data_IF_318095827367
#
_entry.id   IF_318095827367
#
_cell.length_a   1.000
_cell.length_b   1.000
_cell.length_c   1.000
_cell.angle_alpha   90.00
_cell.angle_beta   90.00
_cell.angle_gamma   90.00
#
_symmetry.space_group_name_H-M   'P 1'
#
loop_
_entity.id
_entity.type
_entity.pdbx_description
1 polymer ?
#
# COMPACT_ATOMS: atom_id res chain seq x y z
N UNK A 1 2.26 3.61 -9.58
CA UNK A 1 1.44 3.62 -8.83
C UNK A 1 0.47 4.59 -9.08
N UNK A 2 -0.12 4.50 -8.79
CA UNK A 2 -2.09 5.68 -9.08
C UNK A 2 -2.86 4.74 -8.22
N UNK A 3 -3.34 6.42 -7.82
CA UNK A 3 -5.09 5.29 -7.33
C UNK A 3 -6.37 5.61 -8.03
N UNK A 4 -6.87 4.71 -7.90
CA UNK A 4 -7.86 3.89 -9.04
C UNK A 4 -9.06 4.73 -8.52
N UNK A 5 -10.36 5.69 -9.13
CA UNK A 5 -11.58 5.67 -8.58
C UNK A 5 -12.49 4.52 -9.31
N UNK A 6 -12.93 3.92 -8.16
CA UNK A 6 -13.40 2.23 -7.94
C UNK A 6 -14.67 2.69 -7.55
N UNK A 7 -16.12 3.01 -8.51
CA UNK A 7 -17.36 2.56 -7.87
C UNK A 7 -17.70 3.84 -7.17
N UNK A 8 -16.76 5.39 -7.24
CA UNK A 8 -16.68 6.25 -6.57
C UNK A 8 -15.82 6.68 -5.14
N UNK A 9 -15.17 5.24 -5.01
CA UNK A 9 -13.64 5.39 -3.92
C UNK A 9 -12.38 5.43 -4.99
N UNK A 10 -11.66 6.05 -4.21
CA UNK A 10 -9.92 6.25 -4.15
C UNK A 10 -9.47 5.04 -3.82
N UNK A 11 -9.08 4.32 -4.25
CA UNK A 11 -8.08 3.27 -3.99
C UNK A 11 -7.00 3.18 -4.16
N UNK A 12 -5.81 2.91 -3.79
CA UNK A 12 -4.38 2.43 -3.87
C UNK A 12 -4.12 1.55 -5.30
N UNK A 13 -3.50 1.91 -5.97
CA UNK A 13 -3.13 0.55 -6.77
C UNK A 13 -1.54 0.68 -7.11
N UNK A 14 -0.98 -0.35 -7.32
CA UNK A 14 0.38 -1.12 -7.88
C UNK A 14 -0.17 -1.63 -8.24
N UNK A 15 1.46 -1.16 -9.61
CA UNK A 15 1.81 -2.17 -10.94
C UNK A 15 3.04 -2.49 -10.15
N UNK A 16 2.82 -3.58 -10.37
CA UNK A 16 4.31 -4.57 -10.39
C UNK A 16 5.12 -5.17 -11.34
N UNK A 17 6.24 -4.57 -11.31
CA UNK A 17 7.17 -5.63 -12.28
C UNK A 17 8.11 -6.92 -11.65
N UNK A 18 7.51 -8.07 -11.38
CA UNK A 18 8.43 -9.10 -11.44
C UNK A 18 9.98 -9.47 -12.35
N UNK A 19 10.73 -9.99 -11.40
CA UNK A 19 12.25 -10.58 -11.76
C UNK A 19 12.31 -10.82 -13.38
N UNK A 20 11.28 -11.90 -13.37
CA UNK A 20 11.07 -12.44 -14.81
C UNK A 20 10.60 -11.30 -15.90
N UNK A 21 10.32 -10.32 -15.64
CA UNK A 21 9.54 -9.12 -16.32
C UNK A 21 8.19 -9.56 -16.33
N UNK A 22 7.59 -10.16 -16.03
CA UNK A 22 5.97 -10.27 -15.67
C UNK A 22 5.26 -8.71 -14.90
N UNK A 23 4.22 -8.50 -15.85
CA UNK A 23 3.24 -7.45 -15.06
C UNK A 23 2.75 -7.97 -14.01
N UNK A 24 2.09 -7.09 -12.78
CA UNK A 24 1.19 -7.65 -12.28
C UNK A 24 0.14 -6.27 -11.65
N UNK A 25 -0.71 -6.44 -10.96
CA UNK A 25 -1.73 -5.19 -10.60
C UNK A 25 -1.97 -5.71 -9.04
N UNK A 26 -2.01 -4.71 -8.05
CA UNK A 26 -2.46 -5.28 -6.54
C UNK A 26 -3.16 -3.93 -6.25
N UNK A 27 -3.87 -4.36 -5.24
CA UNK A 27 -4.95 -3.07 -4.53
C UNK A 27 -5.45 -3.68 -2.99
N UNK A 28 -4.77 -2.66 -2.36
CA UNK A 28 -5.63 -3.10 -0.91
C UNK A 28 -6.06 -1.88 -0.48
N UNK A 29 -7.37 -2.41 0.25
CA UNK A 29 -8.08 -1.34 1.25
C UNK A 29 -8.88 -2.21 2.27
N UNK A 30 -9.47 -1.75 3.00
CA UNK A 30 -10.00 -1.82 4.70
C UNK A 30 -11.51 -1.47 4.61
N UNK A 31 -12.09 -2.30 5.15
CA UNK A 31 -13.30 -1.49 5.48
C UNK A 31 -13.88 -1.44 7.41
N UNK A 32 -13.63 -0.45 7.41
CA UNK A 32 -14.06 -0.33 9.09
C UNK A 32 -15.46 -0.50 9.40
N UNK A 33 -15.92 -1.60 9.87
CA UNK A 33 -17.33 -1.49 10.57
C UNK A 33 -17.68 -1.00 11.83
N UNK A 34 -18.71 0.23 11.64
CA UNK A 34 -19.32 1.58 12.45
C UNK A 34 -20.56 0.99 12.66
N UNK A 35 -21.29 -0.21 12.78
CA UNK A 35 -22.18 -0.75 13.29
C UNK A 35 -23.25 -0.42 11.86
N UNK A 36 -23.42 0.92 11.77
CA UNK A 36 -24.94 1.39 10.75
C UNK A 36 -24.47 1.78 9.63
N UNK A 37 -23.20 1.99 9.10
CA UNK A 37 -22.73 2.40 8.62
C UNK A 37 -21.24 1.86 8.19
N UNK A 38 -20.32 1.33 6.80
CA UNK A 38 -19.15 1.40 6.68
C UNK A 38 -18.32 2.29 6.25
N UNK A 39 -16.82 2.13 6.74
CA UNK A 39 -15.91 3.43 6.18
C UNK A 39 -15.07 2.45 5.35
N UNK A 40 -14.73 2.74 4.16
CA UNK A 40 -13.99 2.52 3.20
C UNK A 40 -12.80 3.26 3.52
N UNK A 41 -11.39 2.53 3.75
CA UNK A 41 -10.11 2.91 3.75
C UNK A 41 -9.20 2.46 2.44
N UNK A 42 -8.01 3.35 2.13
CA UNK A 42 -7.15 2.60 1.29
C UNK A 42 -5.82 3.54 1.53
N UNK A 43 -4.69 3.20 2.47
CA UNK A 43 -3.88 4.09 3.05
C UNK A 43 -2.39 3.79 2.29
N UNK A 44 -1.43 4.76 2.06
CA UNK A 44 -0.24 3.81 1.85
C UNK A 44 0.62 3.35 2.91
N UNK A 45 0.37 3.22 4.40
CA UNK A 45 1.25 2.95 5.28
C UNK A 45 0.21 2.34 6.24
N UNK A 46 -0.14 1.29 6.55
CA UNK A 46 -0.43 0.81 7.43
C UNK A 46 -0.73 1.62 8.71
N UNK A 47 0.42 2.01 9.68
CA UNK A 47 0.31 3.17 10.29
C UNK A 47 -1.03 4.18 10.09
N UNK A 48 -0.80 4.44 9.19
CA UNK A 48 -2.27 5.75 8.92
C UNK A 48 -3.54 5.20 8.76
N UNK A 49 -4.05 4.25 9.51
CA UNK A 49 -5.44 3.27 9.78
C UNK A 49 -5.77 3.53 10.93
N UNK A 50 -6.73 4.34 11.63
CA UNK A 50 -7.15 4.70 13.00
C UNK A 50 -7.20 3.13 13.38
N UNK A 51 -7.14 3.16 15.03
CA UNK A 51 -7.48 1.89 15.30
C UNK A 51 -9.01 1.55 15.37
N UNK A 52 -9.82 0.48 15.24
CA UNK A 52 -10.93 -0.05 14.90
C UNK A 52 -11.20 -1.56 14.28
N UNK A 53 -12.33 -1.74 14.10
CA UNK A 53 -12.69 -3.25 13.39
C UNK A 53 -12.76 -3.44 11.99
N UNK A 54 -11.84 -4.15 11.52
CA UNK A 54 -11.96 -4.13 9.76
C UNK A 54 -12.17 -5.52 9.24
N UNK A 55 -12.25 -4.73 8.17
CA UNK A 55 -12.01 -6.40 7.10
C UNK A 55 -10.64 -5.38 6.28
N UNK A 56 -10.52 -6.81 5.61
CA UNK A 56 -8.52 -5.97 4.93
C UNK A 56 -8.70 -6.72 3.71
N UNK A 57 -8.38 -6.78 2.31
CA UNK A 57 -8.65 -7.25 1.32
C UNK A 57 -7.88 -6.69 0.69
N UNK A 58 -6.92 -7.71 -0.06
CA UNK A 58 -5.97 -7.61 -1.05
C UNK A 58 -6.08 -8.32 -2.16
N UNK A 59 -6.56 -7.86 -3.62
CA UNK A 59 -6.79 -8.44 -4.79
C UNK A 59 -5.47 -7.99 -5.62
N UNK A 60 -4.93 -8.41 -5.75
CA UNK A 60 -3.63 -9.13 -7.01
C UNK A 60 -3.65 -10.32 -8.46
N UNK A 61 -3.75 -9.64 -9.01
CA UNK A 61 -3.71 -10.08 -10.63
C UNK A 61 -2.95 -10.26 -11.18
N UNK A 62 -3.08 -10.45 -12.86
CA UNK A 62 -1.92 -10.43 -14.03
C UNK A 62 -2.65 -9.06 -15.08
N UNK A 63 -3.86 -8.90 -14.35
CA UNK A 63 -4.34 -7.32 -15.21
C UNK A 63 -5.25 -6.69 -14.18
N UNK A 64 -5.01 -5.34 -14.63
CA UNK A 64 -5.16 -4.26 -13.74
C UNK A 64 -7.32 -4.15 -13.98
N UNK A 65 -7.31 -4.80 -15.27
CA UNK A 65 -9.37 -5.20 -15.36
C UNK A 65 -9.95 -5.79 -14.38
N UNK A 66 -9.10 -6.97 -14.09
CA UNK A 66 -9.52 -7.85 -13.33
C UNK A 66 -9.29 -7.52 -12.12
N UNK A 67 -8.35 -7.20 -11.65
CA UNK A 67 -8.48 -6.69 -10.08
C UNK A 67 -9.18 -5.67 -10.20
N UNK A 68 -9.93 -4.63 -10.84
CA UNK A 68 -10.29 -3.71 -10.76
C UNK A 68 -12.50 -4.10 -10.45
N UNK A 69 -12.39 -5.22 -11.80
CA UNK A 69 -13.39 -6.06 -11.63
C UNK A 69 -13.76 -6.91 -10.17
N UNK A 70 -13.23 -7.46 -9.97
CA UNK A 70 -13.00 -8.15 -8.91
C UNK A 70 -13.48 -7.07 -7.55
N UNK A 71 -12.55 -5.83 -7.33
CA UNK A 71 -12.85 -5.28 -6.06
C UNK A 71 -14.17 -3.99 -6.63
N UNK A 72 -14.38 -4.04 -8.06
CA UNK A 72 -15.59 -3.28 -7.80
C UNK A 72 -17.36 -4.16 -7.48
N UNK A 73 -17.22 -5.79 -7.48
CA UNK A 73 -17.60 -6.41 -7.28
C UNK A 73 -18.26 -6.91 -5.61
N UNK A 74 -16.83 -7.00 -4.97
CA UNK A 74 -16.53 -6.64 -3.70
C UNK A 74 -17.05 -5.00 -2.81
N UNK A 75 -17.03 -4.21 -3.30
CA UNK A 75 -18.02 -3.04 -3.33
C UNK A 75 -19.22 -3.51 -2.80
N UNK A 76 -19.84 -3.48 -4.35
CA UNK A 76 -21.31 -3.58 -4.74
C UNK A 76 -21.67 -4.99 -3.60
N UNK A 77 -20.75 -6.16 -3.38
CA UNK A 77 -21.59 -6.89 -1.83
C UNK A 77 -21.59 -5.94 -1.12
N UNK A 78 -20.96 -4.92 -0.41
CA UNK A 78 -20.64 -4.91 1.03
C UNK A 78 -21.36 -3.98 0.64
N UNK A 79 -22.03 -2.89 0.01
CA UNK A 79 -22.65 -1.97 -0.31
C UNK A 79 -24.14 -2.49 -0.15
N UNK A 80 -24.56 -3.33 -0.53
CA UNK A 80 -25.85 -4.12 -0.39
C UNK A 80 -25.77 -4.71 1.47
N UNK A 81 -25.03 -4.69 2.01
CA UNK A 81 -24.80 -4.81 3.70
C UNK A 81 -25.40 -3.54 4.08
N UNK A 82 -24.55 -2.77 4.12
CA UNK A 82 -24.77 -1.65 4.58
C UNK A 82 -24.15 -0.10 3.61
N UNK A 83 -24.61 0.67 4.40
CA UNK A 83 -24.15 1.95 3.35
C UNK A 83 -22.72 1.95 3.53
N UNK A 84 -21.72 2.46 2.59
CA UNK A 84 -20.44 2.13 2.57
C UNK A 84 -19.94 3.73 2.12
N UNK A 85 -19.24 4.35 2.70
CA UNK A 85 -18.75 5.79 2.78
C UNK A 85 -17.49 5.66 2.54
N UNK A 86 -16.51 7.16 2.49
CA UNK A 86 -14.76 7.24 2.27
C UNK A 86 -14.89 8.63 2.72
N UNK A 87 -13.74 9.06 2.86
CA UNK A 87 -12.84 10.45 3.02
C UNK A 87 -12.25 10.96 2.20
N UNK A 88 -12.00 11.96 1.95
CA UNK A 88 -10.89 12.13 1.21
C UNK A 88 -9.85 12.08 1.54
N UNK A 89 -8.58 11.82 1.07
CA UNK A 89 -7.39 11.82 2.05
C UNK A 89 -6.51 12.51 0.90
N UNK A 90 -6.08 14.04 1.42
CA UNK A 90 -4.51 14.55 0.69
C UNK A 90 -3.44 13.39 0.78
N UNK A 91 -2.64 13.79 0.00
CA UNK A 91 -1.21 12.98 -0.03
C UNK A 91 -1.11 11.99 0.35
N UNK A 92 -2.07 10.96 -0.54
CA UNK A 92 -2.76 9.30 0.00
C UNK A 92 -1.40 8.97 -0.67
N UNK A 93 0.01 9.35 -1.71
CA UNK A 93 1.24 8.36 -1.78
C UNK A 93 1.70 9.91 -1.36
N UNK A 94 3.09 9.34 -0.46
CA UNK A 94 3.86 10.19 -0.27
C UNK A 94 4.65 10.65 -1.66
N UNK A 95 5.15 12.24 -0.87
CA UNK A 95 5.69 13.06 -2.17
C UNK A 95 7.75 12.39 -2.27
N UNK A 96 8.05 11.13 -1.30
CA UNK A 96 9.01 10.97 -0.88
C UNK A 96 8.98 9.04 -0.30
N UNK A 97 9.20 8.43 -1.87
CA UNK A 97 9.17 6.89 -1.91
C UNK A 97 9.71 6.38 -2.41
N UNK A 98 9.90 4.92 -2.16
CA UNK A 98 10.96 3.60 -2.83
C UNK A 98 10.28 3.17 -4.04
N UNK A 99 10.57 3.25 -4.91
CA UNK A 99 9.94 2.69 -6.37
C UNK A 99 10.69 1.30 -6.96
N UNK A 100 11.86 0.95 -5.88
CA UNK A 100 12.01 -0.48 -6.69
C UNK A 100 13.51 -0.52 -5.08
N UNK A 101 13.38 -1.84 -4.76
CA UNK A 101 14.53 -2.09 -4.07
C UNK A 101 15.32 -3.54 -4.70
N UNK A 102 16.80 -3.01 -4.39
CA UNK A 102 16.97 -4.68 -4.72
C UNK A 102 18.27 -4.81 -3.15
N UNK A 103 18.10 -6.54 -3.24
CA UNK A 103 19.09 -6.96 -1.73
C UNK A 103 19.72 -7.71 -2.83
N UNK A 104 21.10 -7.50 -2.39
CA UNK A 104 22.15 -8.72 -3.08
C UNK A 104 23.68 -8.54 -2.61
N UNK A 105 23.58 -9.80 -1.99
CA UNK A 105 25.29 -10.58 -1.42
C UNK A 105 25.04 -9.03 -0.10
N UNK A 106 24.23 -8.91 0.68
CA UNK A 106 24.42 -7.99 2.00
C UNK A 106 24.70 -6.40 1.57
N UNK A 107 24.12 -6.34 0.32
CA UNK A 107 23.92 -4.58 0.01
C UNK A 107 22.08 -4.06 -0.65
N UNK A 108 21.68 -3.15 0.16
CA UNK A 108 20.69 -2.88 0.02
C UNK A 108 20.63 -1.72 -1.11
N UNK A 109 19.80 -1.70 -2.35
CA UNK A 109 20.48 -0.71 -3.37
C UNK A 109 18.76 -0.51 -3.84
N UNK A 110 18.63 1.18 -3.55
CA UNK A 110 17.20 1.71 -3.24
C UNK A 110 16.92 2.97 -4.40
N UNK A 111 15.95 2.67 -5.35
CA UNK A 111 15.81 3.42 -6.27
C UNK A 111 14.59 4.65 -5.68
N UNK A 112 14.62 5.38 -5.16
CA UNK A 112 13.50 6.65 -4.27
C UNK A 112 13.19 7.84 -5.23
N UNK A 113 12.02 7.93 -5.32
CA UNK A 113 11.49 8.95 -5.94
C UNK A 113 11.17 10.49 -5.14
N UNK A 114 11.64 11.62 -5.47
CA UNK A 114 11.91 12.46 -4.36
C UNK A 114 10.90 13.58 -5.02
N UNK A 115 9.89 13.98 -4.88
CA UNK A 115 9.08 14.80 -5.26
C UNK A 115 9.12 16.07 -4.58
N UNK A 116 9.52 16.10 -3.16
CA UNK A 116 9.56 17.44 -2.78
C UNK A 116 11.07 18.14 -2.82
N UNK A 117 12.14 17.70 -3.42
CA UNK A 117 13.15 17.78 -3.25
C UNK A 117 13.94 18.10 -1.79
N UNK A 118 13.16 16.90 -1.31
CA UNK A 118 14.41 16.99 0.04
C UNK A 118 15.38 16.86 -0.10
N UNK A 119 16.61 17.27 0.81
CA UNK A 119 18.04 17.16 0.66
C UNK A 119 18.70 16.12 1.74
N UNK A 120 17.78 15.25 2.44
CA UNK A 120 18.32 14.45 3.59
C UNK A 120 17.18 13.29 3.17
N UNK A 121 17.45 11.87 3.60
CA UNK A 121 16.51 10.70 4.36
C UNK A 121 17.15 9.65 5.27
N UNK A 122 16.70 9.39 6.04
CA UNK A 122 16.42 8.90 7.05
C UNK A 122 16.60 7.37 7.03
N UNK A 123 17.13 6.57 6.30
CA UNK A 123 16.80 5.15 6.64
C UNK A 123 16.64 4.39 8.04
N UNK A 124 16.07 4.36 8.43
CA UNK A 124 15.98 3.22 9.79
C UNK A 124 15.03 1.69 9.16
N UNK A 125 15.65 0.78 9.91
CA UNK A 125 15.23 -0.71 9.52
C UNK A 125 15.72 -1.65 10.42
N UNK A 126 15.53 -2.54 10.35
CA UNK A 126 15.91 -3.76 11.57
C UNK A 126 16.25 -5.28 10.77
N UNK A 127 17.48 -5.21 11.06
CA UNK A 127 18.32 -6.43 10.69
C UNK A 127 18.95 -7.55 11.93
N UNK A 128 18.26 -8.93 11.08
CA UNK A 128 18.65 -10.21 11.66
C UNK A 128 19.13 -10.69 10.62
N UNK A 129 20.11 -11.53 11.34
CA UNK A 129 21.40 -11.98 10.66
C UNK A 129 20.66 -13.58 9.87
N UNK A 130 19.79 -14.15 10.95
CA UNK A 130 18.70 -15.52 10.51
C UNK A 130 17.29 -15.02 11.24
N UNK A 131 16.03 -15.61 11.38
CA UNK A 131 14.86 -15.49 11.75
C UNK A 131 15.03 -15.70 13.29
N UNK A 132 15.79 -16.76 13.90
CA UNK A 132 15.99 -17.12 15.17
C UNK A 132 17.10 -15.77 15.66
N UNK A 133 17.98 -14.83 14.91
CA UNK A 133 18.81 -13.79 15.79
C UNK A 133 18.47 -12.74 16.44
N UNK A 134 18.72 -12.03 17.57
CA UNK A 134 18.56 -10.78 17.72
C UNK A 134 18.45 -9.94 17.10
N UNK A 135 17.49 -9.11 17.32
CA UNK A 135 17.16 -7.71 16.11
C UNK A 135 18.38 -6.91 16.27
N UNK A 136 18.66 -6.41 15.24
CA UNK A 136 20.04 -5.35 15.15
C UNK A 136 19.26 -4.20 14.44
N UNK A 137 19.11 -3.05 15.70
CA UNK A 137 18.58 -1.58 14.75
C UNK A 137 19.46 -1.17 13.78
N UNK A 138 18.94 -0.99 12.57
CA UNK A 138 20.07 -0.22 11.59
C UNK A 138 19.03 1.43 11.45
N UNK A 139 20.07 2.46 11.41
CA UNK A 139 20.00 3.34 11.25
C UNK A 139 20.82 4.10 10.25
N UNK A 140 20.65 5.01 9.32
CA UNK A 140 21.37 5.61 8.52
C UNK A 140 20.99 7.03 7.93
N UNK A 141 22.04 8.24 8.19
CA UNK A 141 21.28 9.41 7.08
C UNK A 141 22.25 9.28 5.80
N UNK A 142 21.09 9.22 4.63
CA UNK A 142 21.49 9.51 3.70
C UNK A 142 22.07 11.05 2.97
N UNK A 143 22.53 11.72 2.52
CA UNK A 143 22.22 13.22 2.03
C UNK A 143 22.90 13.25 0.78
#
# INVERSE_FOLDING_TARGET
MAYSTLKGYEIIMVKIKRDNGELEYALNFSIERLGIKNKLHSYWNIAQYPPGDYLNFQVWESSMSQVSAITAAIITNLQEQAPLFSEVVDNRIPTVFVKKGLYKNGKLNLEIINKSKASSLVFEGNKKITELTTLILFRKTLV
#
